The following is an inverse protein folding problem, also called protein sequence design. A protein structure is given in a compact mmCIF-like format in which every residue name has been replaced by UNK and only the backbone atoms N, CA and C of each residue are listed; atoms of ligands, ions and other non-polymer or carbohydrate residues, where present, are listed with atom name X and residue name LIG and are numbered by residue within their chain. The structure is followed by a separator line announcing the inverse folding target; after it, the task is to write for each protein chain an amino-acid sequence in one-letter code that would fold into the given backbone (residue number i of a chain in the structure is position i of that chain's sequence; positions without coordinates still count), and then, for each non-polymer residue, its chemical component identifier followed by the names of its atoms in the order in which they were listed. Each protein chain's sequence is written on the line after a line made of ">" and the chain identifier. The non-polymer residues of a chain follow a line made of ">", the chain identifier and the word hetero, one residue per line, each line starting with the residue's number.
data_IF_255751131586
#
_entry.id   IF_255751131586
#
_cell.length_a   1.000
_cell.length_b   1.000
_cell.length_c   1.000
_cell.angle_alpha   90.00
_cell.angle_beta   90.00
_cell.angle_gamma   90.00
#
_symmetry.space_group_name_H-M   'P 1'
#
loop_
_entity.id
_entity.type
_entity.pdbx_description
1 polymer ?
#
# COMPACT_ATOMS: atom_id res chain seq x y z
N UNK A 1 -35.52 -16.20 48.48
CA UNK A 1 -34.65 -17.23 47.87
C UNK A 1 -35.29 -17.86 46.38
N UNK A 2 -35.10 -17.76 45.42
CA UNK A 2 -35.49 -17.95 43.86
C UNK A 2 -36.01 -19.05 43.88
N UNK A 3 -36.99 -19.61 43.24
CA UNK A 3 -37.36 -21.05 42.91
C UNK A 3 -36.78 -21.53 41.82
N UNK A 4 -36.84 -23.11 42.26
CA UNK A 4 -35.82 -23.79 40.82
C UNK A 4 -36.17 -22.97 39.51
N UNK A 5 -37.40 -22.97 39.47
CA UNK A 5 -37.72 -22.53 38.23
C UNK A 5 -37.05 -21.44 37.60
N UNK A 6 -37.05 -20.15 38.48
CA UNK A 6 -36.46 -19.17 38.10
C UNK A 6 -35.02 -19.23 37.84
N UNK A 7 -34.07 -20.09 38.80
CA UNK A 7 -32.95 -20.21 38.28
C UNK A 7 -32.27 -21.12 36.75
N UNK A 8 -33.72 -21.89 36.96
CA UNK A 8 -33.25 -22.65 35.39
C UNK A 8 -33.39 -21.91 34.15
N UNK A 9 -34.63 -20.86 34.35
CA UNK A 9 -35.26 -19.66 33.63
C UNK A 9 -33.65 -18.86 33.34
N UNK A 10 -33.25 -18.35 34.21
CA UNK A 10 -31.91 -17.35 34.06
C UNK A 10 -30.64 -17.91 33.44
N UNK A 11 -30.54 -19.77 33.47
CA UNK A 11 -29.28 -20.28 33.05
C UNK A 11 -28.98 -20.58 32.05
N UNK A 12 -31.12 -20.52 31.57
CA UNK A 12 -30.91 -21.19 30.14
C UNK A 12 -30.69 -19.46 28.88
N UNK A 13 -31.77 -18.19 29.58
CA UNK A 13 -31.09 -16.85 29.15
C UNK A 13 -29.38 -16.74 29.20
N UNK A 14 -28.97 -17.05 30.22
CA UNK A 14 -27.54 -17.06 30.41
C UNK A 14 -26.89 -17.72 29.37
N UNK A 15 -26.79 -19.18 28.75
CA UNK A 15 -26.06 -19.96 27.79
C UNK A 15 -26.92 -19.24 26.52
N UNK A 16 -28.05 -18.95 26.33
CA UNK A 16 -28.51 -18.05 25.01
C UNK A 16 -27.37 -17.04 24.46
N UNK A 17 -27.26 -16.41 25.63
CA UNK A 17 -26.16 -14.82 25.78
C UNK A 17 -24.96 -15.50 25.82
N UNK A 18 -24.60 -16.41 26.14
CA UNK A 18 -23.37 -16.90 26.24
C UNK A 18 -22.94 -17.37 24.17
N UNK A 19 -23.90 -18.35 24.08
CA UNK A 19 -23.42 -18.23 22.69
C UNK A 19 -23.85 -16.70 21.07
N UNK A 20 -24.48 -16.12 21.89
CA UNK A 20 -24.60 -14.70 20.90
C UNK A 20 -22.86 -13.91 20.87
N UNK A 21 -23.01 -13.75 22.27
CA UNK A 21 -21.39 -13.22 22.00
C UNK A 21 -20.36 -13.86 21.49
N UNK A 22 -20.63 -15.48 21.59
CA UNK A 22 -19.62 -16.61 20.94
C UNK A 22 -19.56 -16.38 19.11
N UNK A 23 -20.93 -15.91 18.53
CA UNK A 23 -21.00 -15.79 17.65
C UNK A 23 -20.43 -14.39 17.06
N UNK A 24 -20.31 -13.07 17.49
CA UNK A 24 -20.41 -12.15 17.52
C UNK A 24 -18.64 -12.11 17.38
N UNK A 25 -18.20 -12.42 18.79
CA UNK A 25 -16.75 -12.60 18.45
C UNK A 25 -16.07 -13.82 17.45
N UNK A 26 -16.87 -14.35 17.17
CA UNK A 26 -16.29 -15.15 15.85
C UNK A 26 -16.10 -14.38 14.62
N UNK A 27 -17.87 -13.82 14.15
CA UNK A 27 -17.97 -12.94 13.22
C UNK A 27 -16.66 -11.62 13.45
N UNK A 28 -16.33 -10.99 14.39
CA UNK A 28 -15.03 -9.56 14.63
C UNK A 28 -13.64 -10.47 14.19
N UNK A 29 -13.79 -11.45 14.52
CA UNK A 29 -12.07 -12.47 14.08
C UNK A 29 -12.57 -12.49 12.53
N UNK A 30 -13.36 -12.88 11.86
CA UNK A 30 -13.44 -13.10 10.20
C UNK A 30 -13.10 -11.75 10.12
N UNK A 31 -14.29 -10.36 10.02
CA UNK A 31 -13.75 -9.14 9.74
C UNK A 31 -11.97 -8.80 10.04
N UNK A 32 -11.33 -8.91 11.72
CA UNK A 32 -10.23 -8.17 11.40
C UNK A 32 -9.55 -8.87 10.46
N UNK A 33 -9.76 -10.59 10.06
CA UNK A 33 -8.52 -11.17 9.12
C UNK A 33 -9.02 -10.33 7.91
N UNK A 34 -10.13 -10.57 7.36
CA UNK A 34 -10.50 -10.03 6.12
C UNK A 34 -9.82 -8.20 5.96
N UNK A 35 -10.10 -7.56 7.06
CA UNK A 35 -9.01 -6.33 6.93
C UNK A 35 -7.77 -6.19 7.05
N UNK A 36 -7.06 -7.35 7.67
CA UNK A 36 -5.59 -7.42 7.35
C UNK A 36 -5.34 -7.95 5.87
N UNK A 37 -5.78 -9.22 5.30
CA UNK A 37 -5.39 -9.26 3.61
C UNK A 37 -5.84 -8.13 3.00
N UNK A 38 -7.13 -7.10 3.10
CA UNK A 38 -7.29 -5.94 2.30
C UNK A 38 -6.16 -4.97 2.55
N UNK A 39 -5.16 -5.12 3.86
CA UNK A 39 -4.57 -3.94 4.12
C UNK A 39 -3.32 -4.59 3.47
N UNK A 40 -2.51 -5.68 3.44
CA UNK A 40 -1.89 -6.60 2.78
C UNK A 40 -2.50 -6.34 1.05
N UNK A 41 -3.51 -6.61 0.42
CA UNK A 41 -3.48 -6.50 -1.17
C UNK A 41 -3.21 -5.35 -1.46
N UNK A 42 -3.43 -3.96 -0.79
CA UNK A 42 -3.68 -2.79 -0.72
C UNK A 42 -1.92 -2.20 -0.76
N UNK A 43 -1.13 -2.72 0.04
CA UNK A 43 0.14 -2.18 0.30
C UNK A 43 1.11 -3.02 -1.06
N UNK A 44 0.34 -3.85 -1.58
CA UNK A 44 1.27 -5.03 -2.77
C UNK A 44 1.10 -3.84 -4.48
N UNK A 45 -0.45 -3.60 -4.34
CA UNK A 45 -0.73 -2.61 -5.61
C UNK A 45 -0.32 -1.12 -5.22
N UNK A 46 -0.20 -0.32 -4.13
CA UNK A 46 0.64 0.55 -4.48
C UNK A 46 2.33 0.28 -4.35
N UNK A 47 2.55 -0.28 -3.96
CA UNK A 47 4.40 -1.08 -3.93
C UNK A 47 4.53 -1.20 -5.30
N UNK A 48 3.73 -1.62 -5.93
CA UNK A 48 3.96 -2.21 -7.61
C UNK A 48 4.23 -0.96 -8.58
N UNK A 49 3.14 -0.05 -8.04
CA UNK A 49 2.91 1.43 -8.63
C UNK A 49 4.22 2.57 -8.25
N UNK A 50 4.34 2.46 -6.99
CA UNK A 50 6.12 3.00 -6.67
C UNK A 50 7.01 2.86 -7.45
N UNK A 51 7.12 0.96 -7.84
CA UNK A 51 7.94 0.22 -8.29
C UNK A 51 7.76 1.15 -9.64
N UNK A 52 6.89 0.68 -10.68
CA UNK A 52 6.58 1.06 -11.80
C UNK A 52 7.29 2.72 -12.55
N UNK A 53 6.61 3.70 -11.53
CA UNK A 53 7.34 5.54 -11.51
C UNK A 53 8.88 4.84 -11.05
N UNK A 54 9.71 4.66 -10.37
CA UNK A 54 10.71 4.76 -9.97
C UNK A 54 11.57 4.26 -11.58
N UNK A 55 11.16 3.40 -11.88
CA UNK A 55 11.51 2.75 -13.20
C UNK A 55 11.41 3.47 -14.16
N UNK A 56 10.37 4.58 -14.43
CA UNK A 56 10.00 5.32 -15.16
C UNK A 56 11.00 6.53 -15.35
N UNK A 57 10.89 6.93 -14.08
CA UNK A 57 11.88 8.18 -13.05
C UNK A 57 13.34 8.02 -13.90
N UNK A 58 14.09 6.42 -13.55
CA UNK A 58 15.09 5.92 -13.57
C UNK A 58 15.33 5.87 -15.31
N UNK A 59 14.61 5.73 -16.35
CA UNK A 59 14.30 5.53 -17.68
C UNK A 59 14.69 7.26 -17.95
N UNK A 60 13.73 8.34 -17.33
CA UNK A 60 13.99 9.42 -17.81
C UNK A 60 15.25 10.11 -17.64
N UNK A 61 15.79 9.83 -16.75
CA UNK A 61 17.03 10.45 -16.25
C UNK A 61 18.46 9.93 -17.30
N UNK A 62 18.57 8.37 -17.68
CA UNK A 62 19.47 7.77 -18.87
C UNK A 62 18.95 8.81 -19.70
N UNK A 63 17.40 9.23 -20.49
CA UNK A 63 17.18 10.20 -21.24
C UNK A 63 18.01 10.92 -21.20
N UNK A 64 17.52 11.94 -19.84
CA UNK A 64 18.27 12.83 -19.96
C UNK A 64 19.55 13.56 -19.97
N UNK A 65 20.40 12.36 -18.91
CA UNK A 65 22.02 12.34 -19.51
C UNK A 65 22.56 12.19 -20.85
N UNK A 66 22.16 11.00 -21.91
CA UNK A 66 22.10 11.09 -23.03
C UNK A 66 21.91 12.52 -23.96
N UNK A 67 20.61 12.86 -23.87
CA UNK A 67 20.61 14.43 -24.13
C UNK A 67 21.30 15.21 -23.94
N UNK A 68 22.35 15.51 -22.58
CA UNK A 68 23.33 16.17 -22.12
C UNK A 68 24.52 16.32 -22.89
N UNK A 69 25.06 14.63 -22.81
CA UNK A 69 26.24 14.20 -23.53
C UNK A 69 26.08 15.43 -25.12
N UNK A 70 24.56 14.65 -25.86
CA UNK A 70 24.55 14.78 -26.99
C UNK A 70 24.97 16.38 -27.88
N UNK A 71 24.08 16.95 -26.39
CA UNK A 71 24.22 18.54 -26.49
C UNK A 71 26.05 18.86 -26.23
N UNK A 72 26.58 18.61 -25.36
CA UNK A 72 27.78 18.90 -25.12
C UNK A 72 28.45 18.49 -26.44
N UNK A 73 28.57 17.23 -26.97
CA UNK A 73 29.45 16.71 -28.10
C UNK A 73 28.78 17.89 -29.62
N UNK A 74 27.57 18.36 -29.43
CA UNK A 74 27.38 19.23 -30.73
C UNK A 74 27.40 20.99 -30.33
N UNK A 75 27.96 20.89 -29.10
CA UNK A 75 28.50 22.72 -28.91
C UNK A 75 30.31 22.36 -29.02
N UNK A 76 31.08 21.10 -28.81
CA UNK A 76 32.31 21.06 -29.41
C UNK A 76 32.63 20.93 -30.72
N UNK A 77 31.83 20.59 -31.57
CA UNK A 77 31.60 20.32 -32.86
C UNK A 77 31.37 22.07 -33.08
N UNK A 78 30.86 22.59 -32.79
CA UNK A 78 30.21 23.79 -33.27
C UNK A 78 31.69 24.93 -33.35
N UNK A 79 32.66 24.80 -31.85
CA UNK A 79 33.93 25.43 -31.56
C UNK A 79 34.51 24.57 -32.48
N UNK A 80 34.88 23.76 -32.72
CA UNK A 80 35.71 23.32 -33.77
C UNK A 80 35.66 23.81 -35.25
N UNK A 81 34.39 24.34 -36.11
CA UNK A 81 33.92 24.62 -36.98
C UNK A 81 33.79 25.68 -36.85
N UNK A 82 33.79 26.91 -35.97
CA UNK A 82 34.45 28.18 -35.54
C UNK A 82 35.43 28.29 -35.63
N UNK A 83 36.58 27.63 -35.10
CA UNK A 83 38.26 27.88 -35.01
C UNK A 83 38.30 27.62 -36.74
N UNK A 84 38.15 26.24 -37.64
CA UNK A 84 38.38 26.32 -38.35
C UNK A 84 38.24 27.61 -39.37
N UNK A 85 36.99 28.39 -39.33
CA UNK A 85 36.37 29.32 -39.79
C UNK A 85 37.34 30.86 -40.04
N UNK A 86 38.12 30.61 -38.19
CA UNK A 86 38.70 32.13 -38.18
C UNK A 86 40.27 31.34 -38.79
N UNK A 87 40.75 30.28 -38.62
CA UNK A 87 42.05 29.38 -39.24
C UNK A 87 42.07 30.03 -41.03
N UNK A 88 40.52 29.77 -41.60
CA UNK A 88 40.57 29.52 -42.97
C UNK A 88 40.43 31.25 -43.61
N UNK A 89 39.76 31.82 -42.67
CA UNK A 89 39.76 33.35 -43.15
C UNK A 89 41.46 33.84 -42.99
N UNK A 90 41.72 33.52 -41.74
CA UNK A 90 43.35 34.10 -41.81
C UNK A 90 43.95 33.69 -42.85
N UNK A 91 44.36 32.56 -43.23
CA UNK A 91 45.34 32.10 -44.36
C UNK A 91 44.65 32.62 -45.92
N UNK A 92 43.50 33.04 -46.06
CA UNK A 92 42.79 33.81 -47.45
C UNK A 92 43.49 35.14 -47.41
N UNK A 93 43.02 35.84 -46.13
CA UNK A 93 43.69 37.11 -45.76
C UNK A 93 45.51 37.12 -46.04
N UNK A 94 46.11 35.86 -45.55
CA UNK A 94 48.04 36.20 -46.29
C UNK A 94 48.02 35.71 -47.31
N UNK A 95 47.47 34.99 -47.94
CA UNK A 95 47.45 35.11 -49.50
C UNK A 95 47.02 35.71 -50.27
N UNK A 96 46.07 36.89 -49.93
CA UNK A 96 45.67 37.93 -50.82
C UNK A 96 46.61 39.31 -50.67
N UNK A 97 47.09 39.01 -49.54
CA UNK A 97 48.42 40.05 -49.44
C UNK A 97 49.73 39.29 -49.95
N UNK A 98 50.21 38.37 -50.42
CA UNK A 98 50.65 37.90 -51.31
C UNK A 98 50.37 38.33 -53.36
N UNK A 99 48.95 37.81 -53.25
CA UNK A 99 48.75 37.80 -54.11
C UNK A 99 47.80 39.53 -54.88
N UNK A 100 48.76 40.32 -54.77
CA UNK A 100 47.99 41.60 -55.43
C UNK A 100 48.11 41.53 -56.65
N UNK A 101 48.06 40.45 -57.30
CA UNK A 101 47.90 40.42 -59.16
C UNK A 101 47.16 39.53 -59.82
N UNK A 102 45.95 39.14 -59.42
CA UNK A 102 45.10 38.72 -60.49
C UNK A 102 43.47 38.40 -60.06
N UNK A 103 42.72 38.95 -60.48
CA UNK A 103 41.16 38.65 -60.70
C UNK A 103 40.69 37.39 -61.11
N UNK A 104 39.67 36.89 -60.64
CA UNK A 104 38.40 35.97 -60.62
C UNK A 104 37.95 34.30 -60.23
N UNK A 105 37.71 34.69 -58.53
CA UNK A 105 37.11 33.92 -57.88
C UNK A 105 36.33 34.08 -56.97
N UNK A 106 34.87 34.76 -57.19
CA UNK A 106 33.95 35.95 -56.52
C UNK A 106 33.21 35.14 -56.18
N UNK A 107 32.27 34.14 -56.95
CA UNK A 107 30.74 33.80 -56.97
C UNK A 107 30.93 32.19 -55.94
N UNK A 108 32.00 31.69 -56.09
CA UNK A 108 31.96 30.28 -55.25
C UNK A 108 32.42 30.57 -54.10
N UNK A 109 32.51 31.51 -53.27
CA UNK A 109 32.82 31.80 -51.85
C UNK A 109 31.78 32.14 -51.16
N UNK A 110 30.66 32.89 -51.89
CA UNK A 110 29.40 33.46 -51.34
C UNK A 110 28.75 32.25 -51.04
N UNK A 111 28.78 31.65 -52.14
CA UNK A 111 27.86 30.46 -52.20
C UNK A 111 28.31 29.26 -51.54
N UNK A 112 29.09 29.37 -50.72
CA UNK A 112 29.64 27.95 -49.99
C UNK A 112 29.93 28.93 -47.91
N UNK A 113 29.87 29.97 -48.03
CA UNK A 113 29.22 30.96 -47.27
C UNK A 113 28.23 30.74 -46.42
N UNK A 114 26.86 31.44 -47.45
CA UNK A 114 25.59 30.71 -47.10
C UNK A 114 25.73 30.00 -47.09
N UNK A 115 25.72 28.74 -47.66
CA UNK A 115 25.58 26.70 -46.96
C UNK A 115 25.88 26.84 -45.91
N UNK A 116 26.89 27.12 -45.68
CA UNK A 116 27.66 26.93 -44.28
C UNK A 116 26.69 28.07 -43.14
N UNK A 117 26.19 29.47 -43.41
CA UNK A 117 25.36 29.92 -42.07
C UNK A 117 24.31 29.74 -42.40
N UNK A 118 23.65 28.67 -43.19
CA UNK A 118 22.42 27.98 -43.12
C UNK A 118 22.44 26.64 -42.56
N UNK A 119 23.74 26.10 -42.55
CA UNK A 119 23.99 24.51 -41.50
C UNK A 119 24.12 25.14 -40.01
N UNK A 120 24.80 26.66 -40.22
CA UNK A 120 25.26 26.92 -38.16
C UNK A 120 23.93 27.10 -37.71
N UNK A 121 22.82 27.89 -38.51
CA UNK A 121 21.91 28.30 -37.99
C UNK A 121 20.48 26.45 -37.55
N UNK A 122 20.38 25.69 -38.45
CA UNK A 122 20.15 24.72 -38.28
C UNK A 122 20.60 24.15 -37.18
N UNK A 123 21.88 23.92 -36.84
CA UNK A 123 22.95 23.28 -35.78
C UNK A 123 22.46 24.20 -34.12
N UNK A 124 22.66 25.79 -34.66
CA UNK A 124 21.79 26.36 -33.76
C UNK A 124 20.61 26.04 -33.14
N UNK A 125 19.33 26.10 -33.58
CA UNK A 125 18.26 25.96 -33.83
C UNK A 125 17.59 24.45 -32.97
N UNK A 126 18.66 23.06 -33.65
CA UNK A 126 18.98 21.65 -32.99
C UNK A 126 19.33 21.96 -31.89
N UNK A 127 20.18 22.63 -31.03
CA UNK A 127 20.71 23.30 -30.30
C UNK A 127 19.63 23.35 -28.74
N UNK A 128 19.02 24.04 -29.28
CA UNK A 128 17.74 25.10 -28.67
C UNK A 128 16.32 24.17 -28.67
N UNK A 129 16.23 23.46 -29.81
CA UNK A 129 15.28 22.07 -29.64
C UNK A 129 15.50 21.13 -28.00
N UNK A 130 16.77 20.58 -28.72
CA UNK A 130 17.80 19.73 -27.61
C UNK A 130 17.80 20.51 -26.14
N UNK A 131 18.10 21.38 -25.45
CA UNK A 131 17.85 21.80 -24.43
C UNK A 131 16.73 22.09 -23.99
N UNK A 132 15.24 22.34 -24.56
CA UNK A 132 14.02 22.50 -24.45
C UNK A 132 13.71 20.93 -24.19
N UNK A 133 14.03 20.06 -24.95
CA UNK A 133 13.73 18.64 -24.36
C UNK A 133 13.95 18.18 -22.92
N UNK A 134 15.30 18.77 -22.75
CA UNK A 134 15.77 18.23 -21.58
C UNK A 134 15.38 19.49 -20.74
N UNK A 135 14.78 20.03 -20.55
CA UNK A 135 13.83 20.99 -19.29
C UNK A 135 12.56 20.84 -19.77
N UNK A 136 11.40 19.54 -20.40
CA UNK A 136 10.76 18.94 -20.64
C UNK A 136 11.26 17.88 -19.62
N UNK A 137 11.92 17.06 -19.34
CA UNK A 137 12.60 15.84 -18.81
C UNK A 137 12.68 16.28 -17.44
N UNK A 138 13.02 17.17 -17.32
CA UNK A 138 13.73 17.73 -15.63
C UNK A 138 12.38 17.94 -15.18
N UNK A 139 11.29 18.42 -15.74
CA UNK A 139 10.16 19.04 -15.10
C UNK A 139 8.87 17.47 -15.35
N UNK A 140 8.98 16.52 -16.27
CA UNK A 140 8.67 15.12 -15.75
C UNK A 140 8.62 14.53 -14.86
N UNK A 141 10.29 14.78 -14.26
CA UNK A 141 11.15 13.87 -13.34
C UNK A 141 10.82 14.47 -12.25
N UNK A 142 10.42 15.78 -11.79
CA UNK A 142 10.69 16.78 -10.48
C UNK A 142 8.67 15.93 -10.22
N UNK A 143 8.02 16.32 -11.22
CA UNK A 143 6.51 15.80 -11.14
C UNK A 143 6.59 13.98 -10.52
N UNK A 144 6.93 13.34 -11.74
CA UNK A 144 6.83 11.82 -11.06
C UNK A 144 7.70 11.51 -9.22
N UNK A 145 8.47 12.82 -9.23
CA UNK A 145 9.21 12.56 -7.46
C UNK A 145 7.75 12.78 -7.17
N UNK A 146 7.30 13.91 -7.08
CA UNK A 146 6.38 14.60 -6.08
C UNK A 146 5.32 13.40 -6.02
N UNK A 147 5.14 13.01 -6.87
CA UNK A 147 3.70 12.17 -6.86
C UNK A 147 4.36 10.49 -6.37
N UNK A 148 5.41 10.25 -6.42
CA UNK A 148 6.05 8.88 -5.40
C UNK A 148 6.19 9.63 -4.44
N UNK A 149 6.28 10.62 -3.81
CA UNK A 149 6.46 10.79 -2.64
C UNK A 149 4.45 10.72 -1.99
N UNK A 150 3.77 11.45 -2.72
CA UNK A 150 2.30 11.95 -2.28
C UNK A 150 2.07 10.09 -2.44
N UNK A 151 2.23 9.34 -3.31
CA UNK A 151 2.04 7.72 -3.10
C UNK A 151 2.43 6.93 -1.63
N UNK A 152 3.77 7.55 -1.33
CA UNK A 152 4.20 7.20 0.42
C UNK A 152 3.68 7.62 1.32
N UNK A 153 3.10 8.96 1.10
CA UNK A 153 2.49 9.14 1.99
C UNK A 153 1.12 8.69 1.91
N UNK A 154 0.70 8.63 1.09
CA UNK A 154 -0.75 8.13 1.22
C UNK A 154 -0.80 6.13 1.81
N UNK A 155 0.47 5.88 0.96
CA UNK A 155 0.55 4.66 1.79
C UNK A 155 0.36 4.36 3.24
N UNK A 156 1.69 5.12 3.69
CA UNK A 156 1.71 5.28 5.23
C UNK A 156 0.11 5.60 6.14
N UNK A 157 -0.78 6.94 5.59
CA UNK A 157 -1.79 7.16 6.19
C UNK A 157 -2.87 5.82 6.50
N UNK A 158 -2.91 5.12 5.03
CA UNK A 158 -4.29 4.14 4.77
C UNK A 158 -3.09 3.02 6.09
N UNK A 159 -1.84 2.93 6.36
CA UNK A 159 -1.61 2.10 6.91
C UNK A 159 -2.01 1.97 8.81
N UNK A 160 -1.57 3.26 8.45
CA UNK A 160 -2.19 3.78 10.23
C UNK A 160 -3.60 3.68 10.41
N UNK A 161 -4.90 3.96 9.18
CA UNK A 161 -6.12 4.28 9.38
C UNK A 161 -5.94 2.31 9.68
N UNK A 162 -5.66 1.83 9.31
CA UNK A 162 -6.12 0.38 8.71
C UNK A 162 -5.64 -0.21 10.33
N UNK A 163 -4.28 -0.15 10.83
CA UNK A 163 -3.62 -0.18 12.40
C UNK A 163 -4.93 -0.09 13.23
N UNK A 164 -5.22 0.93 13.32
CA UNK A 164 -6.15 1.68 14.22
C UNK A 164 -7.29 0.86 14.08
N UNK A 165 -8.02 0.52 13.10
CA UNK A 165 -9.16 0.35 13.30
C UNK A 165 -9.05 -1.34 13.90
N UNK A 166 -7.30 -2.23 13.09
CA UNK A 166 -7.51 -3.57 13.59
C UNK A 166 -7.25 -3.11 15.52
N UNK A 167 -6.64 -2.48 15.47
CA UNK A 167 -6.40 -2.24 17.59
C UNK A 167 -8.07 -2.13 17.90
N UNK A 168 -8.76 -1.30 17.75
CA UNK A 168 -10.02 -1.32 18.02
C UNK A 168 -10.99 -2.55 18.00
N UNK A 169 -10.98 -3.21 17.04
CA UNK A 169 -11.32 -4.37 16.57
C UNK A 169 -10.97 -5.89 18.00
N UNK A 170 -9.41 -5.56 18.01
CA UNK A 170 -9.22 -6.42 19.03
C UNK A 170 -9.25 -5.92 20.46
N UNK A 171 -9.48 -5.23 21.02
CA UNK A 171 -9.78 -4.69 22.51
C UNK A 171 -11.37 -5.23 22.44
N UNK A 172 -12.14 -4.94 21.46
CA UNK A 172 -13.64 -5.28 21.45
C UNK A 172 -13.62 -7.25 21.22
N UNK A 173 -12.27 -7.87 20.43
CA UNK A 173 -12.55 -9.49 20.99
C UNK A 173 -12.51 -9.87 22.50
N UNK A 174 -11.56 -8.52 22.81
CA UNK A 174 -11.21 -8.95 24.40
C UNK A 174 -12.17 -8.69 25.18
N UNK A 175 -12.82 -7.79 25.09
CA UNK A 175 -14.08 -7.48 26.08
C UNK A 175 -14.68 -8.62 25.55
N UNK A 176 -15.40 -8.78 24.30
CA UNK A 176 -16.17 -10.56 24.60
C UNK A 176 -15.67 -11.69 25.02
N UNK A 177 -14.40 -11.95 25.35
CA UNK A 177 -13.56 -13.20 25.66
C UNK A 177 -13.68 -12.83 27.08
N UNK A 178 -13.93 -11.84 27.98
CA UNK A 178 -13.83 -11.24 29.24
C UNK A 178 -15.53 -12.09 29.40
N UNK A 179 -16.50 -11.21 28.50
CA UNK A 179 -17.66 -11.57 28.84
C UNK A 179 -17.80 -13.08 28.69
N UNK A 180 -17.87 -13.84 27.93
CA UNK A 180 -17.72 -14.68 27.85
C UNK A 180 -16.97 -15.73 29.27
N UNK A 181 -16.18 -15.44 29.53
CA UNK A 181 -16.02 -16.09 30.68
C UNK A 181 -15.97 -15.81 31.97
N UNK A 182 -16.49 -14.66 32.15
CA UNK A 182 -17.96 -14.29 33.51
C UNK A 182 -19.17 -15.07 33.00
N UNK A 183 -19.35 -15.15 31.88
CA UNK A 183 -21.07 -16.05 31.76
C UNK A 183 -20.57 -17.34 31.94
N UNK A 184 -19.29 -17.93 31.91
CA UNK A 184 -18.81 -19.33 32.40
C UNK A 184 -19.14 -19.58 33.56
N UNK A 185 -18.45 -18.43 34.16
CA UNK A 185 -18.50 -18.57 35.57
C UNK A 185 -19.90 -18.50 36.45
N UNK A 186 -20.50 -17.32 35.65
CA UNK A 186 -22.14 -17.38 36.32
C UNK A 186 -22.58 -18.65 36.34
N UNK A 187 -22.53 -19.68 35.16
CA UNK A 187 -23.61 -20.60 34.90
C UNK A 187 -22.76 -21.60 35.72
N UNK A 188 -21.52 -21.89 35.92
CA UNK A 188 -20.93 -22.48 36.86
C UNK A 188 -21.47 -22.63 38.28
N UNK A 189 -21.53 -21.10 38.60
CA UNK A 189 -22.06 -20.89 40.09
C UNK A 189 -23.59 -21.39 40.30
N UNK A 190 -24.18 -21.06 39.13
CA UNK A 190 -25.71 -21.37 39.13
C UNK A 190 -25.85 -22.54 39.24
N UNK A 191 -25.14 -23.57 39.03
CA UNK A 191 -24.77 -24.99 39.02
C UNK A 191 -24.21 -25.32 40.25
N UNK A 192 -25.29 -24.89 41.54
CA UNK A 192 -24.71 -25.47 42.73
C UNK A 192 -23.98 -26.86 43.14
N UNK A 193 -23.19 -26.77 44.24
CA UNK A 193 -22.19 -28.23 44.89
C UNK A 193 -22.99 -29.07 44.93
N UNK A 194 -24.82 -28.63 45.65
CA UNK A 194 -25.58 -28.92 46.27
C UNK A 194 -26.50 -29.69 45.08
N UNK A 195 -26.48 -29.66 43.99
CA UNK A 195 -26.95 -29.99 42.76
C UNK A 195 -25.96 -30.87 42.44
N UNK A 196 -24.72 -31.10 42.27
CA UNK A 196 -23.60 -31.74 42.13
C UNK A 196 -23.67 -33.26 42.88
N UNK A 197 -23.71 -32.62 44.06
CA UNK A 197 -24.32 -34.02 45.44
C UNK A 197 -25.23 -34.45 45.06
N UNK A 198 -26.26 -33.89 45.03
CA UNK A 198 -27.75 -34.81 44.44
C UNK A 198 -27.40 -35.25 43.62
N UNK A 199 -27.29 -35.08 42.28
CA UNK A 199 -27.32 -35.92 41.37
C UNK A 199 -26.38 -36.94 41.29
N UNK A 200 -25.24 -37.00 42.26
CA UNK A 200 -24.49 -38.05 42.80
C UNK A 200 -24.86 -39.40 43.85
N UNK A 201 -25.60 -38.36 44.27
CA UNK A 201 -26.65 -39.14 45.12
C UNK A 201 -27.50 -39.91 44.40
N UNK A 202 -28.73 -39.26 43.66
CA UNK A 202 -29.74 -40.07 42.82
C UNK A 202 -28.86 -41.18 41.74
N UNK A 203 -27.95 -40.99 41.11
CA UNK A 203 -27.41 -41.63 40.45
C UNK A 203 -26.22 -42.95 41.18
N UNK A 204 -26.30 -43.20 42.72
CA UNK A 204 -26.13 -44.28 43.17
C UNK A 204 -27.28 -44.78 43.74
N UNK A 205 -28.59 -44.49 44.07
CA UNK A 205 -29.70 -44.98 44.49
C UNK A 205 -30.94 -45.75 43.12
N UNK A 206 -30.83 -44.66 41.79
CA UNK A 206 -31.20 -44.87 40.97
C UNK A 206 -30.56 -45.33 39.47
N UNK A 207 -30.42 -46.58 39.47
CA UNK A 207 -29.32 -47.43 38.54
C UNK A 207 -29.48 -46.81 36.94
N UNK A 208 -30.74 -46.50 36.53
CA UNK A 208 -30.91 -46.22 35.24
C UNK A 208 -31.72 -44.56 35.27
N UNK A 209 -30.83 -43.90 35.90
CA UNK A 209 -31.00 -42.45 35.38
C UNK A 209 -30.60 -42.18 33.91
N UNK A 210 -31.67 -42.22 32.49
CA UNK A 210 -31.20 -41.68 31.39
C UNK A 210 -30.13 -40.23 31.30
N UNK A 211 -29.28 -40.63 30.80
CA UNK A 211 -28.63 -39.11 30.67
C UNK A 211 -29.14 -37.58 29.91
N UNK A 212 -30.29 -37.81 29.54
CA UNK A 212 -31.17 -36.36 29.50
C UNK A 212 -31.88 -36.01 30.51
N UNK A 213 -31.84 -36.34 31.92
CA UNK A 213 -31.86 -36.25 33.05
C UNK A 213 -30.88 -34.77 33.33
N UNK A 214 -30.00 -35.09 33.03
CA UNK A 214 -28.54 -34.25 33.71
C UNK A 214 -28.83 -32.61 33.67
N UNK A 215 -29.86 -32.33 32.96
CA UNK A 215 -30.24 -31.03 32.31
C UNK A 215 -31.82 -30.56 32.44
N UNK A 216 -31.68 -30.29 33.78
CA UNK A 216 -33.05 -29.28 33.73
C UNK A 216 -34.20 -29.73 34.48
N UNK A 217 -34.88 -31.43 34.22
CA UNK A 217 -36.08 -31.26 34.13
C UNK A 217 -36.27 -32.68 35.38
N UNK A 218 -36.00 -32.04 36.47
CA UNK A 218 -35.98 -33.37 37.40
C UNK A 218 -37.69 -32.93 38.18
N UNK A 219 -37.93 -31.85 37.31
CA UNK A 219 -39.45 -31.40 38.33
C UNK A 219 -41.03 -32.80 37.93
N UNK A 220 -40.56 -33.87 37.09
CA UNK A 220 -41.19 -34.92 36.74
C UNK A 220 -40.73 -36.00 37.56
N UNK A 221 -39.94 -36.35 37.94
CA UNK A 221 -39.25 -37.37 39.08
C UNK A 221 -39.93 -37.22 40.49
N UNK A 222 -39.49 -36.06 41.10
CA UNK A 222 -39.76 -35.90 42.57
C UNK A 222 -41.70 -36.19 43.20
N UNK A 223 -42.68 -36.02 41.94
CA UNK A 223 -43.73 -36.49 42.12
C UNK A 223 -44.24 -38.00 42.44
N UNK A 224 -43.27 -39.02 41.95
CA UNK A 224 -43.74 -40.14 41.91
C UNK A 224 -42.68 -41.09 42.91
N UNK A 225 -41.86 -40.37 44.22
CA UNK A 225 -41.14 -40.55 45.33
C UNK A 225 -42.49 -41.27 46.12
N UNK A 226 -42.67 -42.34 47.05
CA UNK A 226 -43.32 -42.51 48.14
C UNK A 226 -43.50 -41.39 48.99
N UNK A 227 -44.08 -41.31 49.96
CA UNK A 227 -43.98 -40.22 50.93
C UNK A 227 -43.09 -40.99 52.21
N UNK A 228 -41.85 -40.51 52.36
CA UNK A 228 -41.68 -40.73 54.11
C UNK A 228 -41.96 -39.74 54.16
#
# INVERSE_FOLDING_TARGET
>A
MASLRERNQELKQLKEHCVEEEAKMAALQKTNQELKQQKERCLEKKSVEIAALHERNQELQQLKEHCVEEVAALLKENQTLKQEKEHSVEEKVDKNKQTTGRTLEEPCVEQKDAEMAALQKTNHELKQEKLRCVEVKNAEIVVLHERNHELEQEKERFVEEKDAEIVTLLERIRELQQLKERCVQEIAALKTPRWRKFMNFLSRIVPDVPDDYREGSLDIFLGQLPPF
#
